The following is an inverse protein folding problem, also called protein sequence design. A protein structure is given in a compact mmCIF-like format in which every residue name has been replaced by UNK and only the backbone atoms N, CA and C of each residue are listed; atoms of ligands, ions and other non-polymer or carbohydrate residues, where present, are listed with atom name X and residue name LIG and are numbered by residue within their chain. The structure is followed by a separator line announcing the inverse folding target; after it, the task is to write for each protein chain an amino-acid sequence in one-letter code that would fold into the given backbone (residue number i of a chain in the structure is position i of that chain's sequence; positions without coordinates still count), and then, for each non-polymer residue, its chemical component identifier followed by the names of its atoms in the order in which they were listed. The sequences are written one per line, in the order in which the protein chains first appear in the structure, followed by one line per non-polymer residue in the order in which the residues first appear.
data_IF_541254960607
#
_entry.id   IF_541254960607
#
_cell.length_a   1.000
_cell.length_b   1.000
_cell.length_c   1.000
_cell.angle_alpha   90.00
_cell.angle_beta   90.00
_cell.angle_gamma   90.00
#
_symmetry.space_group_name_H-M   'P 1'
#
loop_
_entity.id
_entity.type
_entity.pdbx_description
1 polymer ?
#
# COMPACT_ATOMS: atom_id res chain seq x y z
N UNK A 1 16.50 12.78 -31.57
CA UNK A 1 17.67 12.90 -30.63
C UNK A 1 18.36 11.78 -29.42
N UNK A 2 19.51 11.43 -29.73
CA UNK A 2 20.30 9.75 -29.30
C UNK A 2 20.60 10.83 -27.48
N UNK A 3 19.70 10.58 -26.65
CA UNK A 3 20.16 10.25 -25.66
C UNK A 3 21.45 9.77 -25.33
N UNK A 4 22.36 10.26 -24.54
CA UNK A 4 23.73 10.27 -24.58
C UNK A 4 23.53 8.40 -23.89
N UNK A 5 23.52 7.54 -24.37
CA UNK A 5 24.17 6.18 -23.39
C UNK A 5 25.42 5.96 -22.83
N UNK A 6 25.53 6.72 -21.62
CA UNK A 6 26.66 6.03 -21.21
C UNK A 6 26.67 4.94 -20.11
N UNK A 7 27.52 4.04 -20.56
CA UNK A 7 27.84 2.68 -19.74
C UNK A 7 27.32 3.14 -18.07
N UNK A 8 26.38 2.79 -17.83
CA UNK A 8 26.14 2.52 -15.99
C UNK A 8 26.98 1.47 -15.76
N UNK A 9 27.78 1.45 -14.66
CA UNK A 9 28.54 0.44 -14.23
C UNK A 9 27.90 -0.95 -13.21
N UNK A 10 26.73 -0.68 -13.33
CA UNK A 10 25.61 -1.20 -12.47
C UNK A 10 24.43 -2.09 -13.81
N UNK A 11 24.64 -1.69 -15.22
CA UNK A 11 23.46 -2.82 -15.63
C UNK A 11 22.50 -1.63 -16.17
N UNK A 12 21.37 -1.39 -16.77
CA UNK A 12 20.68 -1.01 -17.62
C UNK A 12 19.39 -0.78 -17.00
N UNK A 13 18.62 -0.43 -16.61
CA UNK A 13 17.84 -0.14 -15.43
C UNK A 13 16.59 0.14 -16.41
N UNK A 14 15.25 -0.91 -16.26
CA UNK A 14 13.99 -0.52 -16.85
C UNK A 14 13.18 -0.48 -15.78
N UNK A 15 11.77 -0.47 -16.01
CA UNK A 15 10.55 -0.37 -15.03
C UNK A 15 10.11 -1.41 -15.89
N UNK A 16 9.27 -2.55 -15.29
CA UNK A 16 8.76 -3.22 -16.31
C UNK A 16 6.89 -3.49 -15.85
N UNK A 17 6.15 -3.40 -17.17
CA UNK A 17 4.61 -3.55 -16.76
C UNK A 17 4.32 -4.73 -17.63
N UNK A 18 2.89 -5.77 -17.25
CA UNK A 18 2.48 -6.49 -17.92
C UNK A 18 3.03 -8.36 -18.01
N UNK A 19 3.77 -8.05 -17.33
CA UNK A 19 4.68 -9.30 -16.86
C UNK A 19 4.55 -10.34 -15.78
N UNK A 20 3.15 -10.22 -15.30
CA UNK A 20 3.04 -10.94 -14.09
C UNK A 20 3.18 -9.80 -12.76
N UNK A 21 2.66 -10.22 -11.85
CA UNK A 21 2.57 -9.70 -10.48
C UNK A 21 3.85 -9.68 -10.09
N UNK A 22 4.51 -10.56 -9.59
CA UNK A 22 6.05 -10.13 -9.74
C UNK A 22 6.93 -9.61 -9.88
N UNK A 23 7.15 -8.72 -11.66
CA UNK A 23 7.86 -8.31 -11.91
C UNK A 23 6.73 -6.80 -12.09
N UNK A 24 5.58 -6.77 -11.92
CA UNK A 24 5.16 -5.83 -12.12
C UNK A 24 5.75 -4.23 -11.41
N UNK A 25 5.58 -3.00 -12.06
CA UNK A 25 6.16 -1.86 -11.88
C UNK A 25 7.90 -2.19 -11.42
N UNK A 26 8.28 -3.27 -11.18
CA UNK A 26 9.80 -3.97 -10.47
C UNK A 26 10.85 -3.19 -11.68
N UNK A 27 11.33 -2.26 -11.08
CA UNK A 27 12.60 -2.00 -11.74
C UNK A 27 13.85 -3.10 -11.75
N UNK A 28 14.15 -3.62 -12.63
CA UNK A 28 15.15 -4.49 -12.84
C UNK A 28 16.34 -3.90 -14.04
N UNK A 29 18.00 -4.43 -13.39
CA UNK A 29 18.87 -4.15 -13.95
C UNK A 29 19.28 -5.38 -15.08
N UNK A 30 19.13 -4.93 -16.45
CA UNK A 30 19.44 -5.84 -17.77
C UNK A 30 21.07 -5.66 -17.71
N UNK A 31 22.18 -6.65 -18.24
CA UNK A 31 23.47 -6.55 -18.42
C UNK A 31 23.44 -5.54 -19.89
N UNK A 32 22.73 -6.09 -20.70
CA UNK A 32 22.63 -5.50 -21.72
C UNK A 32 21.17 -4.54 -21.58
N UNK A 33 21.47 -3.85 -23.38
CA UNK A 33 20.55 -2.33 -22.63
C UNK A 33 19.47 -3.20 -23.55
N UNK A 34 18.25 -2.91 -23.23
CA UNK A 34 16.98 -3.31 -24.24
C UNK A 34 16.77 -2.35 -25.60
N UNK A 35 16.17 -3.01 -26.57
CA UNK A 35 16.22 -2.49 -27.83
C UNK A 35 15.04 -1.09 -27.96
N UNK A 36 15.25 -0.27 -28.34
CA UNK A 36 14.46 0.90 -28.50
C UNK A 36 12.87 0.67 -28.86
N UNK A 37 13.01 -0.85 -29.66
CA UNK A 37 11.72 -0.94 -30.29
C UNK A 37 10.52 -1.85 -29.41
N UNK A 38 10.96 -1.55 -28.04
CA UNK A 38 10.64 -2.61 -26.77
C UNK A 38 10.26 -1.40 -25.50
N UNK A 39 10.89 -0.59 -25.62
CA UNK A 39 10.70 0.46 -25.04
C UNK A 39 9.39 1.44 -25.25
N UNK A 40 8.52 1.93 -24.53
CA UNK A 40 7.79 2.77 -24.38
C UNK A 40 8.18 4.23 -24.33
N UNK A 41 8.25 5.25 -25.68
CA UNK A 41 8.86 6.42 -25.84
C UNK A 41 7.92 7.62 -24.78
N UNK A 42 7.05 7.11 -24.75
CA UNK A 42 6.45 8.61 -23.61
C UNK A 42 6.80 7.83 -22.38
N UNK A 43 6.71 7.05 -22.11
CA UNK A 43 6.67 6.63 -20.29
C UNK A 43 7.78 5.83 -19.77
N UNK A 44 8.88 5.60 -21.04
CA UNK A 44 10.09 4.88 -20.56
C UNK A 44 10.02 3.74 -19.97
N UNK A 45 8.80 2.99 -19.87
CA UNK A 45 8.60 1.74 -19.23
C UNK A 45 9.09 0.32 -20.64
N UNK A 46 9.06 -0.59 -19.75
CA UNK A 46 9.46 -1.92 -20.75
C UNK A 46 8.41 -2.84 -20.77
N UNK A 47 7.20 -2.69 -21.26
CA UNK A 47 6.06 -3.35 -21.28
C UNK A 47 6.11 -4.59 -21.94
N UNK A 48 4.87 -5.42 -21.28
CA UNK A 48 4.83 -6.75 -22.42
C UNK A 48 4.37 -6.38 -23.66
N UNK A 49 3.25 -5.20 -23.90
CA UNK A 49 3.14 -5.23 -25.18
C UNK A 49 3.48 -3.67 -25.64
N UNK A 50 3.69 -3.40 -26.42
CA UNK A 50 4.26 -2.63 -27.37
C UNK A 50 3.94 -2.29 -28.75
N UNK A 51 3.13 -0.74 -29.20
CA UNK A 51 2.68 -1.01 -30.73
C UNK A 51 3.72 0.53 -31.05
N UNK A 52 4.08 -0.09 -32.40
CA UNK A 52 5.24 0.68 -33.58
C UNK A 52 4.00 1.42 -34.46
N UNK A 53 4.09 2.34 -34.40
CA UNK A 53 3.15 3.62 -35.28
C UNK A 53 4.07 3.36 -36.53
N UNK A 54 3.34 3.81 -37.72
CA UNK A 54 4.29 4.00 -39.29
C UNK A 54 5.00 4.77 -38.87
N UNK A 55 5.25 5.99 -38.49
CA UNK A 55 6.26 6.70 -37.86
C UNK A 55 7.72 6.16 -37.62
N UNK A 56 7.40 4.77 -36.71
CA UNK A 56 8.57 4.04 -36.28
C UNK A 56 8.41 4.01 -34.72
N UNK A 57 7.87 5.38 -34.10
CA UNK A 57 7.70 5.48 -33.10
C UNK A 57 7.06 4.54 -32.06
N UNK A 58 7.73 4.30 -31.04
CA UNK A 58 7.33 3.19 -29.84
C UNK A 58 5.74 3.28 -29.06
N UNK A 59 5.39 2.84 -28.96
CA UNK A 59 4.25 3.16 -27.15
C UNK A 59 3.85 1.82 -26.78
N UNK A 60 3.82 1.98 -25.16
CA UNK A 60 2.78 0.75 -25.08
C UNK A 60 1.46 0.97 -25.27
N UNK A 61 0.67 -0.40 -24.84
CA UNK A 61 -0.86 -0.09 -25.11
C UNK A 61 -1.78 1.13 -24.10
N UNK A 62 -1.27 1.14 -22.75
CA UNK A 62 -1.46 2.32 -21.98
C UNK A 62 -1.58 3.80 -22.47
N UNK A 63 -0.31 3.49 -23.08
CA UNK A 63 0.39 5.19 -22.96
C UNK A 63 -0.67 5.39 -25.01
N UNK A 64 -0.78 4.54 -25.53
CA UNK A 64 -1.36 4.66 -27.33
C UNK A 64 -2.89 5.07 -26.66
N UNK A 65 -3.25 4.22 -25.85
CA UNK A 65 -5.31 4.45 -25.46
C UNK A 65 -5.69 5.74 -24.93
N UNK A 66 -4.78 6.26 -24.97
CA UNK A 66 -4.56 7.66 -24.72
C UNK A 66 -4.50 8.67 -25.43
N UNK A 67 -4.39 8.32 -26.96
CA UNK A 67 -4.79 9.17 -28.31
C UNK A 67 -5.49 9.24 -28.81
N UNK A 68 -6.63 10.30 -28.84
CA UNK A 68 -7.90 10.49 -29.01
C UNK A 68 -8.32 9.16 -30.86
N UNK A 69 -9.05 8.93 -30.28
CA UNK A 69 -9.94 7.56 -30.77
C UNK A 69 -10.23 8.50 -32.64
N UNK A 70 -10.40 7.95 -33.63
CA UNK A 70 -10.96 8.59 -34.77
C UNK A 70 -10.44 8.99 -36.03
N UNK A 71 -10.95 9.67 -37.03
CA UNK A 71 -10.07 9.90 -38.03
C UNK A 71 -8.93 10.60 -38.41
N UNK A 72 -8.58 10.97 -37.07
CA UNK A 72 -7.37 12.02 -36.97
C UNK A 72 -6.50 11.65 -36.16
N UNK A 73 -6.00 10.39 -35.87
CA UNK A 73 -4.81 10.10 -35.00
C UNK A 73 -3.83 10.20 -35.36
N UNK A 74 -2.79 11.02 -34.34
CA UNK A 74 -1.92 11.68 -34.24
C UNK A 74 -1.10 11.03 -33.97
N UNK A 75 0.63 10.35 -34.06
CA UNK A 75 1.57 10.52 -33.18
C UNK A 75 1.97 11.17 -32.40
N UNK A 76 2.28 11.49 -30.98
CA UNK A 76 2.49 12.34 -30.37
C UNK A 76 3.99 13.00 -30.24
N UNK A 77 4.75 12.46 -30.84
CA UNK A 77 6.21 12.75 -31.16
C UNK A 77 6.53 13.98 -32.21
N UNK A 78 6.12 13.23 -33.58
CA UNK A 78 5.98 13.80 -34.72
C UNK A 78 4.72 14.35 -35.68
N UNK A 79 3.46 14.20 -35.02
CA UNK A 79 2.55 14.88 -35.14
C UNK A 79 1.81 14.21 -36.52
N UNK A 80 2.47 13.06 -37.30
CA UNK A 80 1.75 12.30 -38.38
C UNK A 80 0.95 11.48 -38.02
N UNK A 81 -0.24 11.41 -38.91
CA UNK A 81 -1.49 10.99 -38.86
C UNK A 81 -0.99 9.39 -39.26
N UNK A 82 -2.45 8.25 -38.32
CA UNK A 82 -1.60 7.38 -38.83
C UNK A 82 -3.40 6.30 -38.64
N UNK A 83 -3.94 5.20 -39.06
CA UNK A 83 -4.36 4.26 -39.16
C UNK A 83 -4.05 3.46 -38.12
N UNK A 84 -5.16 2.86 -37.21
CA UNK A 84 -5.27 1.83 -36.50
C UNK A 84 -4.90 0.67 -36.90
N UNK A 85 -5.42 0.21 -38.15
CA UNK A 85 -4.52 -0.67 -39.12
C UNK A 85 -3.45 -0.66 -39.14
N UNK A 86 -3.04 -0.01 -39.35
CA UNK A 86 -1.21 0.35 -39.76
C UNK A 86 -0.69 0.54 -38.54
N UNK A 87 -0.80 0.26 -37.49
CA UNK A 87 -0.10 0.03 -35.96
C UNK A 87 0.12 -1.23 -35.82
N UNK A 88 1.59 -1.34 -35.62
CA UNK A 88 2.25 -3.05 -35.49
C UNK A 88 2.12 -3.30 -34.26
N UNK A 89 1.53 -4.41 -33.63
CA UNK A 89 1.87 -4.85 -31.93
C UNK A 89 3.41 -5.65 -32.16
N UNK A 90 3.76 -5.39 -31.14
CA UNK A 90 4.94 -5.95 -30.46
C UNK A 90 5.17 -6.29 -29.37
N UNK A 91 4.87 -7.85 -29.23
CA UNK A 91 5.38 -8.49 -27.78
C UNK A 91 6.08 -9.07 -27.67
N UNK A 92 6.83 -9.34 -26.35
CA UNK A 92 7.60 -9.92 -25.62
C UNK A 92 6.62 -10.89 -24.74
N UNK A 93 6.94 -11.86 -25.04
CA UNK A 93 6.65 -12.99 -24.36
C UNK A 93 7.67 -13.48 -23.00
N UNK A 94 6.84 -13.66 -21.87
CA UNK A 94 7.27 -13.79 -20.55
C UNK A 94 8.64 -14.65 -20.57
N UNK A 95 8.63 -15.51 -20.96
CA UNK A 95 9.43 -16.83 -21.02
C UNK A 95 10.91 -16.32 -21.71
N UNK A 96 10.92 -15.00 -22.97
CA UNK A 96 11.73 -14.51 -23.74
C UNK A 96 12.13 -13.39 -22.98
N UNK A 97 11.74 -12.77 -22.30
CA UNK A 97 12.11 -11.72 -20.88
C UNK A 97 12.94 -12.74 -19.40
N UNK A 98 12.13 -13.55 -19.07
CA UNK A 98 12.90 -14.48 -18.74
C UNK A 98 14.66 -15.07 -18.46
N UNK A 99 14.63 -15.39 -20.08
CA UNK A 99 15.99 -15.67 -20.31
C UNK A 99 17.36 -14.56 -20.00
N UNK A 100 16.46 -13.28 -20.59
CA UNK A 100 17.75 -12.36 -20.14
C UNK A 100 18.23 -12.15 -19.23
N UNK A 101 19.85 -11.73 -19.57
CA UNK A 101 20.93 -11.87 -18.80
C UNK A 101 20.24 -10.24 -17.61
N UNK A 102 20.61 -10.49 -16.48
CA UNK A 102 20.26 -9.51 -15.06
C UNK A 102 21.54 -9.24 -14.81
N UNK A 103 22.07 -8.20 -13.78
CA UNK A 103 22.30 -8.88 -12.83
C UNK A 103 21.80 -7.38 -11.26
N UNK A 104 22.26 -7.95 -10.24
CA UNK A 104 21.47 -7.46 -9.24
C UNK A 104 21.66 -5.67 -9.43
N UNK A 105 20.44 -5.62 -8.66
CA UNK A 105 20.54 -3.20 -8.81
C UNK A 105 21.68 -3.42 -7.54
N UNK A 106 21.88 -4.12 -6.48
CA UNK A 106 23.16 -3.87 -5.74
C UNK A 106 24.35 -4.25 -6.34
N UNK A 107 24.44 -4.97 -7.71
CA UNK A 107 25.43 -5.38 -8.21
C UNK A 107 26.96 -4.98 -8.39
N UNK A 108 27.23 -3.98 -7.81
CA UNK A 108 28.49 -3.23 -8.32
C UNK A 108 29.13 -2.70 -6.64
N UNK A 109 28.15 -2.62 -5.55
CA UNK A 109 28.76 -2.06 -4.16
C UNK A 109 28.83 -3.26 -3.34
N UNK A 110 27.89 -4.91 -3.34
CA UNK A 110 27.74 -5.32 -2.21
C UNK A 110 27.43 -7.27 -2.38
N UNK A 111 26.83 -6.79 -4.04
CA UNK A 111 25.75 -8.11 -4.78
C UNK A 111 27.00 -8.67 -5.64
N UNK A 112 27.40 -9.37 -6.11
CA UNK A 112 27.86 -9.90 -7.72
C UNK A 112 27.34 -10.85 -8.53
N UNK A 113 25.75 -10.73 -8.02
CA UNK A 113 24.78 -11.59 -8.86
C UNK A 113 24.61 -11.40 -9.78
N UNK A 114 24.94 -12.13 -11.35
CA UNK A 114 24.41 -12.23 -12.67
C UNK A 114 24.35 -13.29 -13.00
N UNK A 115 22.71 -13.19 -13.27
CA UNK A 115 22.11 -14.52 -13.87
C UNK A 115 20.81 -14.21 -14.77
N UNK A 116 19.80 -14.92 -14.84
CA UNK A 116 18.86 -15.22 -15.37
C UNK A 116 17.98 -14.22 -15.18
N UNK A 117 17.02 -13.43 -15.76
CA UNK A 117 15.52 -12.67 -15.13
C UNK A 117 14.87 -13.75 -14.36
N UNK A 118 14.57 -15.28 -14.43
CA UNK A 118 13.67 -16.03 -13.83
C UNK A 118 14.44 -15.89 -12.31
N UNK A 119 15.65 -15.94 -12.58
CA UNK A 119 16.78 -16.59 -11.00
C UNK A 119 16.23 -15.35 -10.34
N UNK A 120 15.60 -13.99 -10.71
CA UNK A 120 15.63 -13.13 -10.01
C UNK A 120 15.10 -13.35 -8.49
N UNK A 121 13.78 -13.70 -8.46
CA UNK A 121 12.71 -13.86 -7.01
C UNK A 121 13.76 -14.48 -5.91
N UNK A 122 14.31 -15.67 -6.39
CA UNK A 122 15.29 -16.71 -5.66
C UNK A 122 16.71 -16.02 -5.23
N UNK A 123 17.33 -15.26 -5.76
CA UNK A 123 18.05 -14.84 -5.45
C UNK A 123 17.89 -13.48 -4.26
N UNK A 124 16.65 -12.66 -4.87
CA UNK A 124 16.34 -11.15 -3.93
C UNK A 124 15.96 -12.47 -2.12
N UNK A 125 15.70 -13.39 -2.55
CA UNK A 125 14.96 -14.11 -0.77
C UNK A 125 16.97 -13.91 -0.03
N UNK A 126 18.02 -14.47 -0.81
CA UNK A 126 19.16 -14.93 -0.53
C UNK A 126 20.19 -13.59 -0.38
N UNK A 127 19.60 -12.61 -0.87
CA UNK A 127 20.93 -11.29 -1.54
C UNK A 127 20.36 -10.37 -0.22
N UNK A 128 21.87 -10.12 0.60
CA UNK A 128 22.24 -9.30 1.32
C UNK A 128 22.54 -8.65 0.76
N UNK A 129 22.84 -7.44 0.06
CA UNK A 129 23.24 -6.59 -0.77
C UNK A 129 21.85 -5.60 -0.96
N UNK A 130 20.94 -5.86 -0.53
CA UNK A 130 19.67 -4.93 -0.64
C UNK A 130 19.29 -3.65 0.69
N UNK A 131 19.59 -2.50 0.29
CA UNK A 131 19.42 -1.61 1.36
C UNK A 131 18.28 -1.95 2.12
N UNK A 132 18.35 -1.38 3.10
CA UNK A 132 17.37 -1.79 4.76
C UNK A 132 17.40 -0.41 5.05
N UNK A 133 16.39 0.14 5.81
CA UNK A 133 16.68 1.53 7.21
C UNK A 133 16.90 0.67 8.09
N UNK A 134 17.98 1.17 9.25
CA UNK A 134 17.86 0.66 10.16
C UNK A 134 16.93 1.35 11.18
N UNK A 135 16.54 0.37 12.32
CA UNK A 135 15.37 1.01 13.35
C UNK A 135 15.60 1.71 13.82
N UNK A 136 16.91 1.88 14.29
CA UNK A 136 17.54 2.97 15.30
C UNK A 136 18.12 4.21 15.20
N UNK A 137 18.64 4.19 13.80
CA UNK A 137 19.12 5.45 13.14
C UNK A 137 18.54 6.00 11.82
N UNK A 138 17.66 4.97 11.37
CA UNK A 138 16.83 4.89 10.26
C UNK A 138 17.92 5.64 9.08
N UNK A 139 19.26 5.51 9.03
CA UNK A 139 20.22 5.25 8.07
C UNK A 139 20.06 3.93 7.21
N UNK A 140 20.31 4.08 5.69
CA UNK A 140 20.23 3.07 4.98
C UNK A 140 21.57 2.05 5.09
N UNK A 141 21.34 0.60 5.08
CA UNK A 141 22.32 -0.38 6.02
C UNK A 141 22.01 -1.50 4.42
N UNK A 142 23.34 -2.34 4.28
CA UNK A 142 23.38 -3.82 3.70
C UNK A 142 22.62 -4.76 4.83
N UNK A 143 21.13 -5.23 3.92
CA UNK A 143 20.84 -6.27 4.53
C UNK A 143 21.89 -7.41 5.36
N UNK A 144 23.16 -7.34 4.76
CA UNK A 144 23.99 -8.24 5.28
C UNK A 144 25.01 -7.72 6.58
N UNK A 145 25.23 -6.35 6.52
CA UNK A 145 25.39 -5.81 7.56
C UNK A 145 24.68 -5.45 8.45
N UNK A 146 23.18 -5.51 8.68
CA UNK A 146 22.14 -5.17 9.52
C UNK A 146 22.31 -5.03 11.09
N UNK A 147 22.90 -6.63 11.18
CA UNK A 147 23.26 -6.80 12.19
C UNK A 147 24.01 -6.39 13.22
N UNK A 148 25.11 -6.21 12.15
CA UNK A 148 26.27 -5.69 12.93
C UNK A 148 26.16 -4.28 13.31
N UNK A 149 25.65 -3.59 12.41
CA UNK A 149 25.14 -2.27 12.10
C UNK A 149 24.58 -1.94 13.61
N UNK A 150 23.42 -2.82 13.93
CA UNK A 150 22.46 -2.35 14.89
C UNK A 150 22.85 -2.84 16.17
N UNK A 151 23.87 -3.93 16.68
CA UNK A 151 24.40 -3.94 17.71
C UNK A 151 25.47 -2.94 17.88
N UNK A 152 26.39 -1.95 17.04
CA UNK A 152 26.86 -0.90 17.43
C UNK A 152 26.11 0.70 17.15
N UNK A 153 24.71 0.43 17.14
CA UNK A 153 24.47 1.85 16.45
C UNK A 153 23.97 2.28 17.76
N UNK A 154 23.93 3.54 18.32
CA UNK A 154 23.45 4.41 19.09
C UNK A 154 23.18 4.96 18.91
N UNK A 155 21.70 4.74 18.10
CA UNK A 155 20.13 5.93 17.59
C UNK A 155 20.69 7.16 16.82
N UNK A 156 19.91 7.68 16.94
CA UNK A 156 19.91 9.28 15.73
C UNK A 156 21.29 9.79 16.11
N UNK A 157 22.30 9.39 15.92
CA UNK A 157 23.42 10.30 15.69
C UNK A 157 22.69 11.68 15.10
N UNK A 158 22.86 12.67 15.90
CA UNK A 158 23.26 14.08 15.73
C UNK A 158 24.68 14.26 15.23
N UNK A 159 25.55 13.43 14.12
CA UNK A 159 26.43 14.18 13.72
C UNK A 159 26.14 14.86 13.02
N UNK A 160 26.50 15.89 13.15
CA UNK A 160 27.17 17.59 12.56
C UNK A 160 27.94 17.48 11.88
N UNK A 161 27.51 16.39 10.35
CA UNK A 161 27.91 16.84 9.25
C UNK A 161 28.14 18.31 8.29
N UNK A 162 28.70 18.71 8.57
CA UNK A 162 29.08 20.42 8.09
C UNK A 162 29.33 20.55 6.73
N UNK A 163 27.32 19.99 5.82
CA UNK A 163 27.05 19.95 4.39
C UNK A 163 25.72 21.08 4.75
N UNK A 164 25.15 21.82 5.88
CA UNK A 164 24.00 22.16 6.00
C UNK A 164 24.14 23.54 5.75
N UNK A 165 25.31 24.13 5.15
CA UNK A 165 25.80 25.75 5.18
C UNK A 165 25.34 26.50 3.73
N UNK A 166 25.45 25.20 2.83
CA UNK A 166 25.33 25.59 1.28
C UNK A 166 23.78 25.27 0.71
N UNK A 167 22.88 24.63 1.54
CA UNK A 167 21.55 24.63 1.02
C UNK A 167 20.49 24.95 1.82
N UNK A 168 20.54 26.71 2.31
CA UNK A 168 19.77 27.18 2.86
C UNK A 168 19.23 28.34 1.66
N UNK A 169 19.92 28.61 1.01
CA UNK A 169 19.90 29.35 -0.55
C UNK A 169 18.98 28.74 -1.28
N UNK A 170 19.42 27.58 -1.50
CA UNK A 170 18.86 26.98 -3.18
C UNK A 170 16.94 26.54 -2.63
N UNK A 171 16.97 26.45 -1.88
CA UNK A 171 15.40 26.00 -0.59
C UNK A 171 14.67 27.40 -1.01
N UNK A 172 14.90 28.86 -0.68
CA UNK A 172 14.46 29.57 -0.87
C UNK A 172 14.08 29.95 -2.41
N UNK A 173 15.27 29.96 -3.62
CA UNK A 173 15.24 29.75 -4.92
C UNK A 173 13.95 28.85 -5.40
N UNK A 174 14.23 26.97 -4.71
CA UNK A 174 13.12 26.57 -5.19
C UNK A 174 12.05 27.09 -4.78
N UNK A 175 11.36 27.51 -3.50
CA UNK A 175 10.37 28.10 -3.10
C UNK A 175 9.42 28.88 -3.79
N UNK A 176 10.55 29.85 -3.97
CA UNK A 176 9.84 30.80 -4.83
C UNK A 176 9.79 30.45 -6.37
N UNK A 177 10.95 29.99 -7.48
CA UNK A 177 10.37 29.33 -8.38
C UNK A 177 9.33 28.15 -8.57
N UNK A 178 9.00 28.03 -7.23
CA UNK A 178 7.82 27.17 -7.05
C UNK A 178 6.28 28.02 -7.20
N UNK A 179 6.25 28.58 -6.53
CA UNK A 179 5.56 29.95 -6.30
C UNK A 179 5.07 30.24 -7.70
N UNK A 180 6.29 30.89 -8.38
CA UNK A 180 5.99 31.56 -9.17
C UNK A 180 5.42 30.65 -10.69
N UNK A 181 5.85 29.15 -10.28
CA UNK A 181 5.28 27.94 -11.27
C UNK A 181 3.92 27.56 -10.82
N UNK A 182 3.23 27.81 -9.79
CA UNK A 182 2.02 27.51 -9.17
C UNK A 182 1.25 28.47 -9.23
N UNK A 183 1.29 29.83 -10.17
CA UNK A 183 0.33 31.03 -10.35
C UNK A 183 0.19 30.69 -11.96
N UNK A 184 1.27 29.86 -12.84
CA UNK A 184 1.56 29.84 -14.44
C UNK A 184 0.70 28.30 -15.03
N UNK A 185 0.16 27.39 -14.09
CA UNK A 185 -0.23 26.68 -14.90
C UNK A 185 -1.10 25.85 -13.75
N UNK A 186 -2.99 26.46 -13.82
CA UNK A 186 -3.34 25.71 -12.89
C UNK A 186 -4.01 24.05 -13.33
N UNK A 187 -3.98 23.69 -12.15
CA UNK A 187 -4.75 21.99 -12.13
C UNK A 187 -4.27 20.80 -12.10
N UNK A 188 -3.87 19.88 -11.75
CA UNK A 188 -3.71 18.72 -11.60
C UNK A 188 -2.95 17.88 -10.59
N UNK A 189 -1.99 18.39 -9.94
CA UNK A 189 -0.99 17.66 -9.67
C UNK A 189 -0.96 17.24 -7.97
N UNK A 190 -2.33 18.31 -7.67
CA UNK A 190 -2.52 18.22 -5.86
C UNK A 190 -2.95 17.02 -5.29
N UNK A 191 -3.68 16.70 -6.57
CA UNK A 191 -4.51 14.95 -6.47
C UNK A 191 -3.84 14.40 -6.60
N UNK A 192 -2.55 14.48 -7.48
CA UNK A 192 -1.68 13.36 -7.39
C UNK A 192 -0.87 13.17 -6.18
N UNK A 193 -0.40 14.00 -5.90
CA UNK A 193 0.54 14.05 -4.48
C UNK A 193 -0.28 13.84 -3.06
N UNK A 194 -1.27 13.85 -2.90
CA UNK A 194 -2.27 13.72 -2.20
C UNK A 194 -2.48 12.46 -1.47
N UNK A 195 -2.65 11.29 -3.21
CA UNK A 195 -2.98 10.03 -3.31
C UNK A 195 -1.92 9.45 -2.65
N UNK A 196 -0.44 10.17 -2.93
CA UNK A 196 0.89 9.08 -2.78
C UNK A 196 0.93 9.42 -1.50
N UNK A 197 0.77 10.80 -0.91
CA UNK A 197 0.99 10.99 0.39
C UNK A 197 0.17 9.88 1.48
N UNK A 198 -0.79 9.77 1.22
CA UNK A 198 -2.04 8.82 2.11
C UNK A 198 -1.48 7.44 1.83
N UNK A 199 -1.18 6.89 0.32
CA UNK A 199 -0.91 5.94 0.75
C UNK A 199 0.44 5.57 1.28
N UNK A 200 1.38 6.26 1.30
CA UNK A 200 2.65 6.32 2.30
C UNK A 200 2.63 6.64 3.43
N UNK A 201 1.79 7.16 3.73
CA UNK A 201 0.85 7.31 5.48
C UNK A 201 0.35 5.97 6.46
N UNK A 202 -0.21 5.50 5.16
CA UNK A 202 -1.10 4.02 5.48
C UNK A 202 0.20 3.00 5.65
N UNK A 203 0.75 3.05 4.60
CA UNK A 203 2.71 1.97 4.34
C UNK A 203 2.74 2.33 6.27
N UNK A 204 3.19 3.35 6.74
CA UNK A 204 3.70 3.69 7.72
C UNK A 204 3.09 2.99 8.98
N UNK A 205 1.62 3.69 9.03
CA UNK A 205 0.81 3.28 10.27
C UNK A 205 0.45 1.76 10.03
N UNK A 206 0.37 0.57 9.10
CA UNK A 206 0.42 -0.83 9.00
C UNK A 206 2.18 -1.27 9.42
N UNK A 207 2.98 -0.72 9.11
CA UNK A 207 4.38 -1.33 9.44
C UNK A 207 4.76 -1.16 11.29
N UNK A 208 4.06 0.39 11.56
CA UNK A 208 4.19 0.66 13.13
C UNK A 208 3.19 -0.50 13.81
N UNK A 209 2.12 -0.24 13.77
CA UNK A 209 1.36 -1.78 13.87
C UNK A 209 2.04 -3.15 13.85
N UNK A 210 2.87 -3.75 12.66
CA UNK A 210 3.27 -4.92 13.00
C UNK A 210 4.64 -5.05 14.10
N UNK A 211 5.03 -3.49 14.19
CA UNK A 211 6.08 -3.44 14.93
C UNK A 211 5.68 -3.83 16.39
N UNK A 212 4.72 -3.15 16.90
CA UNK A 212 4.12 -3.10 18.72
C UNK A 212 3.61 -4.61 18.47
N UNK A 213 2.82 -4.85 17.85
CA UNK A 213 2.90 -6.83 17.62
C UNK A 213 3.86 -7.61 17.87
N UNK A 214 4.80 -7.14 17.68
CA UNK A 214 6.38 -8.15 17.19
C UNK A 214 7.14 -8.07 18.50
N UNK A 215 6.49 -6.94 19.24
CA UNK A 215 7.11 -6.44 20.27
C UNK A 215 6.13 -6.77 21.56
N UNK A 216 5.05 -7.06 21.36
CA UNK A 216 4.23 -7.84 22.35
C UNK A 216 4.34 -9.39 22.26
N UNK A 217 4.39 -10.01 21.24
CA UNK A 217 4.75 -11.52 20.87
C UNK A 217 6.21 -11.33 21.72
N UNK A 218 7.52 -10.82 21.72
CA UNK A 218 8.45 -10.94 22.17
C UNK A 218 9.21 -11.01 23.53
N UNK A 219 7.69 -10.32 24.15
CA UNK A 219 7.21 -10.17 26.26
C UNK A 219 6.71 -11.21 26.43
N UNK A 220 5.75 -12.10 25.22
CA UNK A 220 5.01 -13.33 25.81
C UNK A 220 5.91 -14.49 26.17
N UNK A 221 7.12 -14.93 25.00
CA UNK A 221 8.22 -15.69 24.42
C UNK A 221 8.82 -15.97 26.38
N UNK A 222 8.70 -15.16 27.10
CA UNK A 222 10.18 -14.60 28.24
C UNK A 222 9.58 -15.82 29.25
N UNK A 223 8.15 -16.65 29.20
CA UNK A 223 7.45 -16.87 30.27
C UNK A 223 6.86 -18.35 29.24
N UNK A 224 7.76 -18.98 28.77
CA UNK A 224 7.65 -21.19 29.07
C UNK A 224 8.35 -21.52 27.50
N UNK A 225 9.38 -21.75 27.77
CA UNK A 225 10.23 -23.09 26.86
C UNK A 225 10.00 -24.17 27.74
N UNK A 226 9.58 -25.00 27.20
CA UNK A 226 10.21 -26.52 26.38
C UNK A 226 9.23 -27.35 25.78
N UNK A 227 9.65 -27.60 25.01
CA UNK A 227 9.52 -29.36 24.36
C UNK A 227 9.62 -29.20 22.56
N UNK A 228 10.41 -29.26 21.74
CA UNK A 228 10.15 -29.57 20.27
C UNK A 228 9.83 -30.98 19.94
N UNK A 229 8.93 -31.06 19.22
CA UNK A 229 9.13 -32.19 18.25
C UNK A 229 8.10 -31.54 17.04
N UNK A 230 8.81 -32.28 15.87
CA UNK A 230 8.51 -32.28 14.06
C UNK A 230 7.20 -32.31 13.69
N UNK A 231 6.47 -31.60 13.25
CA UNK A 231 5.97 -31.29 11.54
C UNK A 231 4.87 -29.70 11.42
N UNK A 232 5.15 -30.57 10.14
CA UNK A 232 4.55 -29.10 9.06
C UNK A 232 3.38 -28.52 9.56
N UNK A 233 3.76 -27.34 10.22
CA UNK A 233 2.25 -26.63 10.74
C UNK A 233 2.63 -25.28 9.81
N UNK A 234 1.61 -25.28 9.11
CA UNK A 234 0.88 -24.04 8.05
C UNK A 234 -0.06 -23.93 9.25
N UNK A 235 0.63 -22.66 9.64
CA UNK A 235 -0.27 -21.74 10.51
C UNK A 235 -1.07 -20.69 9.24
N UNK A 236 -2.07 -20.72 9.25
CA UNK A 236 -3.03 -20.06 8.01
C UNK A 236 -3.94 -19.38 9.19
N UNK A 237 -3.11 -18.17 9.27
CA UNK A 237 -3.59 -17.00 10.12
C UNK A 237 -4.63 -15.92 9.51
N UNK A 238 -5.75 -15.51 10.03
CA UNK A 238 -6.82 -15.09 9.47
C UNK A 238 -6.80 -13.31 8.72
N UNK A 239 -5.18 -13.31 8.38
CA UNK A 239 -5.12 -11.73 8.03
C UNK A 239 -5.14 -12.06 6.13
N UNK A 240 -6.51 -11.53 5.16
CA UNK A 240 -6.43 -11.61 4.02
C UNK A 240 -6.80 -9.71 4.05
N UNK A 241 -6.48 -8.92 3.55
CA UNK A 241 -6.18 -8.02 2.96
C UNK A 241 -6.51 -7.92 1.27
N UNK A 242 -7.38 -8.32 0.79
CA UNK A 242 -7.25 -8.52 -0.96
C UNK A 242 -8.82 -7.20 -0.58
N UNK A 243 -8.51 -6.32 -1.36
CA UNK A 243 -9.76 -5.69 -1.93
C UNK A 243 -9.42 -4.82 -3.03
N UNK A 244 -10.49 -4.61 -4.12
CA UNK A 244 -10.04 -3.97 -5.48
C UNK A 244 -8.84 -2.93 -5.44
N UNK A 245 -8.02 -3.29 -6.65
CA UNK A 245 -7.29 -2.28 -6.94
C UNK A 245 -7.60 -0.69 -6.56
N UNK A 246 -7.11 0.28 -5.78
CA UNK A 246 -7.65 1.28 -5.06
C UNK A 246 -8.02 1.50 -3.81
N UNK A 247 -8.89 0.36 -3.58
CA UNK A 247 -9.39 0.48 -1.87
C UNK A 247 -8.70 0.45 -0.89
N UNK A 248 -8.83 1.71 -0.06
CA UNK A 248 -8.30 1.57 1.31
C UNK A 248 -8.40 0.55 2.55
N UNK A 249 -7.67 -0.17 2.60
CA UNK A 249 -8.49 -1.44 3.81
C UNK A 249 -7.75 -1.24 5.06
N UNK A 250 -8.78 -1.58 6.40
CA UNK A 250 -7.76 -1.77 7.78
C UNK A 250 -8.57 -2.65 8.55
N UNK A 251 -7.69 -3.86 9.30
CA UNK A 251 -8.11 -4.59 9.81
C UNK A 251 -8.59 -4.44 11.36
N UNK A 252 -9.63 -4.03 11.97
CA UNK A 252 -10.38 -3.47 13.01
C UNK A 252 -10.50 -4.99 14.48
N UNK A 253 -9.96 -5.38 14.85
CA UNK A 253 -9.65 -5.88 16.25
C UNK A 253 -10.58 -5.92 17.32
N UNK A 254 -11.71 -6.61 17.77
CA UNK A 254 -12.47 -6.77 18.84
C UNK A 254 -12.26 -7.81 20.00
N UNK A 255 -11.29 -7.67 21.15
CA UNK A 255 -10.76 -8.91 21.83
C UNK A 255 -11.92 -9.25 22.20
N UNK A 256 -11.27 -10.04 23.15
CA UNK A 256 -12.85 -10.68 24.42
C UNK A 256 -14.24 -10.16 24.54
N UNK A 257 -14.68 -10.48 23.08
CA UNK A 257 -16.53 -9.88 22.65
C UNK A 257 -17.38 -10.66 23.12
N UNK A 258 -16.93 -12.35 23.48
CA UNK A 258 -18.08 -12.81 24.63
C UNK A 258 -18.43 -12.17 25.94
N UNK A 259 -17.05 -11.37 26.43
CA UNK A 259 -17.18 -10.87 27.79
C UNK A 259 -17.70 -9.66 28.01
N UNK A 260 -18.41 -8.99 26.93
CA UNK A 260 -18.98 -7.95 26.35
C UNK A 260 -20.48 -8.06 25.82
N UNK A 261 -20.65 -9.62 25.72
CA UNK A 261 -22.08 -10.16 25.36
C UNK A 261 -23.06 -10.98 26.34
N UNK A 262 -21.94 -11.63 27.02
CA UNK A 262 -22.03 -11.87 28.10
C UNK A 262 -22.89 -10.64 29.57
N UNK A 263 -22.48 -9.57 29.38
CA UNK A 263 -22.46 -8.64 30.49
C UNK A 263 -24.08 -7.71 30.01
N UNK A 264 -24.66 -8.19 28.87
CA UNK A 264 -26.03 -7.79 28.63
C UNK A 264 -26.98 -8.39 29.16
N UNK A 265 -27.92 -7.37 30.21
CA UNK A 265 -28.73 -7.83 31.51
C UNK A 265 -30.40 -7.24 31.16
N UNK A 266 -31.23 -8.22 31.66
CA UNK A 266 -32.39 -6.87 31.69
C UNK A 266 -32.07 -5.02 32.39
N UNK A 267 -31.58 -5.17 32.82
CA UNK A 267 -30.54 -3.36 32.95
C UNK A 267 -29.76 -3.32 32.15
N UNK A 268 -29.11 -3.71 31.74
CA UNK A 268 -27.96 -3.26 30.74
C UNK A 268 -28.85 -3.46 29.02
N UNK A 269 -29.40 -3.45 28.83
CA UNK A 269 -30.07 -3.51 27.26
C UNK A 269 -29.06 -3.33 26.52
N UNK A 270 -28.01 -2.72 26.47
CA UNK A 270 -26.92 -1.97 25.20
C UNK A 270 -25.86 -1.92 25.46
N UNK A 271 -24.64 -2.82 24.74
CA UNK A 271 -23.57 -2.97 25.51
C UNK A 271 -22.60 -2.30 24.64
N UNK A 272 -21.67 -1.53 24.36
CA UNK A 272 -20.45 -1.12 23.85
C UNK A 272 -19.23 -1.36 24.01
N UNK A 273 -18.36 -1.56 22.98
CA UNK A 273 -16.91 -2.14 22.77
C UNK A 273 -16.33 -1.14 21.73
N UNK A 274 -15.39 -0.24 22.20
CA UNK A 274 -14.73 0.29 21.14
C UNK A 274 -13.15 -0.10 20.71
N UNK A 275 -12.80 -0.23 20.02
CA UNK A 275 -11.46 -0.30 19.29
C UNK A 275 -10.17 0.49 19.66
N UNK A 276 -9.54 0.22 19.77
CA UNK A 276 -8.53 1.50 19.75
C UNK A 276 -8.40 2.51 18.39
N UNK A 277 -7.44 3.03 18.56
CA UNK A 277 -7.67 4.25 17.46
C UNK A 277 -6.79 3.31 16.01
N UNK A 278 -7.36 4.00 15.19
CA UNK A 278 -6.96 3.08 13.87
C UNK A 278 -6.59 5.15 12.73
N UNK A 279 -5.81 4.17 11.89
CA UNK A 279 -5.51 5.42 10.73
C UNK A 279 -5.78 4.61 9.16
N UNK A 280 -6.46 5.51 8.18
CA UNK A 280 -6.88 5.03 6.68
C UNK A 280 -6.98 5.89 5.80
N UNK A 281 -6.32 6.16 4.87
CA UNK A 281 -6.55 7.27 4.05
C UNK A 281 -5.74 8.02 4.37
N UNK A 282 -5.12 8.76 5.32
CA UNK A 282 -4.92 9.68 6.53
C UNK A 282 -6.28 10.62 7.15
N UNK A 283 -7.60 10.11 7.44
CA UNK A 283 -8.63 9.64 8.48
C UNK A 283 -8.02 8.99 9.56
N UNK A 284 -8.28 9.20 10.61
CA UNK A 284 -8.61 8.70 11.67
C UNK A 284 -9.64 8.17 12.48
N UNK A 285 -9.83 7.08 12.75
CA UNK A 285 -11.13 6.72 13.81
C UNK A 285 -11.08 5.32 14.72
N UNK A 286 -11.98 5.73 15.07
CA UNK A 286 -12.31 4.49 16.07
C UNK A 286 -13.88 3.40 15.91
N UNK A 287 -13.92 2.32 15.76
CA UNK A 287 -14.87 1.27 15.23
C UNK A 287 -15.20 0.71 16.73
N UNK A 288 -16.34 0.63 16.85
CA UNK A 288 -17.46 0.14 17.94
C UNK A 288 -18.53 -0.53 17.33
N UNK A 289 -18.11 -1.61 18.38
CA UNK A 289 -19.33 -2.60 18.37
C UNK A 289 -20.30 -2.47 19.48
N UNK A 290 -21.60 -2.27 19.07
CA UNK A 290 -22.87 -2.15 19.70
C UNK A 290 -23.70 -3.53 19.47
N UNK A 291 -23.45 -4.15 21.05
CA UNK A 291 -24.87 -5.12 21.02
C UNK A 291 -26.25 -4.84 21.59
N UNK A 292 -27.32 -4.90 21.32
CA UNK A 292 -28.54 -4.78 21.94
C UNK A 292 -29.50 -5.84 21.69
N UNK A 293 -29.83 -6.49 23.44
CA UNK A 293 -30.52 -6.86 23.26
C UNK A 293 -32.26 -6.54 23.25
N UNK A 294 -33.07 -7.38 22.08
CA UNK A 294 -34.64 -6.97 21.62
C UNK A 294 -35.24 -8.39 21.87
N UNK A 295 -36.07 -8.50 23.14
CA UNK A 295 -36.71 -10.04 23.59
C UNK A 295 -35.89 -10.64 23.71
N UNK A 296 -35.86 -11.89 22.75
CA UNK A 296 -34.63 -12.70 22.97
C UNK A 296 -33.19 -13.22 22.45
N UNK A 297 -33.79 -12.33 21.42
CA UNK A 297 -32.31 -12.17 20.42
C UNK A 297 -30.93 -10.89 21.16
N UNK A 298 -29.78 -11.47 20.79
CA UNK A 298 -28.90 -10.63 20.69
C UNK A 298 -28.36 -9.77 19.09
N UNK A 299 -28.82 -8.54 19.25
CA UNK A 299 -28.53 -7.61 17.83
C UNK A 299 -26.62 -7.12 17.96
N UNK A 300 -26.65 -6.87 17.01
CA UNK A 300 -24.72 -6.28 16.97
C UNK A 300 -25.01 -5.13 15.38
N UNK A 301 -24.60 -4.53 15.71
CA UNK A 301 -24.36 -3.32 14.58
C UNK A 301 -22.64 -2.61 15.17
N UNK A 302 -22.22 -2.27 13.77
CA UNK A 302 -20.75 -1.53 14.06
C UNK A 302 -21.16 0.07 13.41
N UNK A 303 -20.58 0.66 14.61
CA UNK A 303 -20.42 2.13 14.64
C UNK A 303 -19.26 2.91 14.26
N UNK A 304 -18.90 3.93 13.24
CA UNK A 304 -17.66 4.33 12.93
C UNK A 304 -17.41 5.56 13.77
N UNK A 305 -16.74 5.86 13.81
CA UNK A 305 -16.70 7.21 14.65
C UNK A 305 -14.96 8.27 13.95
N UNK A 306 -14.85 9.03 13.37
CA UNK A 306 -13.89 10.11 12.95
C UNK A 306 -13.64 11.09 14.34
N UNK A 307 -11.97 10.53 14.82
CA UNK A 307 -11.39 11.45 15.27
C UNK A 307 -10.73 12.47 15.02
N UNK A 308 -10.05 13.13 15.74
CA UNK A 308 -8.87 14.18 15.40
C UNK A 308 -7.35 13.14 15.41
N UNK A 309 -6.98 13.71 14.01
CA UNK A 309 -5.54 12.38 13.23
C UNK A 309 -4.52 13.79 12.72
N UNK A 310 -3.52 13.70 13.43
CA UNK A 310 -2.27 14.09 12.74
C UNK A 310 -2.40 14.60 11.48
N UNK A 311 -3.13 14.04 10.48
CA UNK A 311 -3.10 13.88 9.28
C UNK A 311 -4.38 15.23 8.83
N UNK A 312 -5.23 15.35 9.81
CA UNK A 312 -6.69 16.43 9.41
C UNK A 312 -6.56 17.55 8.66
N UNK A 313 -5.31 18.10 8.67
CA UNK A 313 -4.56 19.41 8.14
C UNK A 313 -4.68 18.98 6.14
N UNK A 314 -4.19 17.64 5.87
CA UNK A 314 -3.89 17.02 4.37
C UNK A 314 -5.20 16.60 4.11
N UNK A 315 -5.59 16.11 4.54
CA UNK A 315 -7.30 14.99 4.16
C UNK A 315 -8.34 15.82 3.68
N UNK A 316 -9.36 15.43 2.80
CA UNK A 316 -10.33 16.16 2.59
C UNK A 316 -11.75 16.40 3.51
N UNK A 317 -12.01 17.30 3.69
CA UNK A 317 -13.44 17.40 4.89
C UNK A 317 -14.44 18.02 4.21
N UNK A 318 -15.56 17.98 4.05
CA UNK A 318 -16.01 16.80 4.58
C UNK A 318 -15.79 15.68 4.11
N UNK A 319 -15.53 14.50 5.17
CA UNK A 319 -15.27 13.32 4.71
C UNK A 319 -16.31 12.42 3.54
N UNK A 320 -15.80 12.00 2.42
CA UNK A 320 -16.55 11.53 1.27
C UNK A 320 -16.55 10.22 0.91
N UNK A 321 -15.13 9.81 1.38
CA UNK A 321 -15.54 8.13 1.15
C UNK A 321 -16.60 7.39 1.34
N UNK A 322 -17.14 6.08 0.36
CA UNK A 322 -17.60 5.01 1.11
C UNK A 322 -17.13 3.76 1.65
N UNK A 323 -17.50 3.62 3.03
CA UNK A 323 -17.39 2.61 3.73
C UNK A 323 -18.23 1.51 4.04
N UNK A 324 -17.09 0.49 3.81
CA UNK A 324 -17.56 -1.04 3.97
C UNK A 324 -16.71 -1.68 5.01
N UNK A 325 -17.78 -1.83 6.19
CA UNK A 325 -17.42 -2.91 6.92
C UNK A 325 -17.40 -4.18 6.24
N UNK A 326 -16.58 -5.22 6.76
CA UNK A 326 -16.61 -6.78 6.35
C UNK A 326 -16.32 -7.78 7.83
N UNK A 327 -16.90 -8.13 8.35
CA UNK A 327 -16.89 -9.13 9.38
C UNK A 327 -16.42 -10.00 8.14
N UNK A 328 -15.21 -10.87 9.00
CA UNK A 328 -14.20 -11.80 8.23
C UNK A 328 -14.47 -13.11 8.53
N UNK A 329 -14.79 -14.47 8.19
CA UNK A 329 -14.79 -15.43 8.63
C UNK A 329 -13.86 -16.01 8.75
N UNK A 330 -13.08 -16.58 9.84
CA UNK A 330 -12.57 -17.10 10.11
C UNK A 330 -11.54 -18.29 9.46
N UNK A 331 -12.27 -18.76 8.34
CA UNK A 331 -11.35 -20.00 7.52
C UNK A 331 -12.32 -19.77 6.27
N UNK A 332 -12.99 -18.92 5.65
CA UNK A 332 -13.51 -19.37 3.94
C UNK A 332 -14.03 -17.68 4.07
N UNK A 333 -13.40 -16.91 3.29
CA UNK A 333 -13.44 -15.67 2.62
C UNK A 333 -14.91 -15.62 1.62
N UNK A 334 -15.10 -16.67 1.34
CA UNK A 334 -16.54 -16.53 0.47
C UNK A 334 -17.77 -15.97 1.00
N UNK A 335 -17.61 -16.20 2.60
CA UNK A 335 -18.37 -16.09 3.60
C UNK A 335 -18.48 -14.92 4.31
N UNK A 336 -17.46 -13.86 4.24
CA UNK A 336 -17.32 -13.01 4.42
C UNK A 336 -18.33 -11.90 4.49
N UNK A 337 -19.21 -11.23 5.63
CA UNK A 337 -20.23 -10.39 5.67
C UNK A 337 -19.83 -9.02 5.90
N UNK A 338 -20.27 -8.34 4.24
CA UNK A 338 -20.13 -6.92 3.98
C UNK A 338 -21.12 -6.46 4.71
N UNK A 339 -21.30 -5.12 4.72
CA UNK A 339 -21.59 -4.11 5.87
C UNK A 339 -21.46 -2.80 5.49
N UNK A 340 -22.03 -2.11 4.17
CA UNK A 340 -21.73 -0.36 3.67
C UNK A 340 -22.74 0.25 4.74
N UNK A 341 -21.68 1.13 4.89
CA UNK A 341 -22.12 2.22 6.19
C UNK A 341 -23.06 3.35 5.58
N UNK A 342 -24.20 3.80 5.86
CA UNK A 342 -24.96 4.41 5.26
C UNK A 342 -24.55 6.12 6.24
N UNK A 343 -24.17 6.56 5.25
CA UNK A 343 -23.25 8.16 5.62
C UNK A 343 -24.34 9.17 5.35
N UNK A 344 -25.38 9.39 6.01
CA UNK A 344 -26.61 10.18 5.85
C UNK A 344 -26.69 11.44 7.26
N UNK A 345 -25.64 11.43 8.09
CA UNK A 345 -25.28 12.81 9.04
C UNK A 345 -24.26 13.46 8.67
N UNK A 346 -24.62 14.91 8.09
CA UNK A 346 -23.63 15.42 7.49
C UNK A 346 -22.64 15.99 8.82
N UNK A 347 -23.01 15.70 10.27
CA UNK A 347 -22.12 16.21 11.34
C UNK A 347 -21.05 14.75 11.58
N UNK A 348 -21.36 13.83 11.38
CA UNK A 348 -20.74 12.72 11.68
C UNK A 348 -19.54 12.45 10.44
N UNK A 349 -19.23 13.37 9.55
CA UNK A 349 -18.44 13.46 8.18
C UNK A 349 -17.79 15.09 8.22
N UNK A 350 -17.65 15.84 9.48
CA UNK A 350 -17.33 16.72 9.59
C UNK A 350 -15.84 16.60 9.99
N UNK A 351 -14.75 17.81 9.62
CA UNK A 351 -13.74 17.37 10.36
C UNK A 351 -13.58 17.50 12.26
N UNK A 352 -13.25 16.30 12.66
CA UNK A 352 -13.09 16.10 13.76
C UNK A 352 -12.68 17.48 14.65
N UNK A 353 -13.49 17.71 15.82
CA UNK A 353 -12.80 18.80 16.72
C UNK A 353 -12.63 18.32 18.53
N UNK A 354 -11.60 18.55 19.34
CA UNK A 354 -10.95 18.38 20.69
C UNK A 354 -12.44 18.80 21.14
N UNK A 355 -13.03 18.24 22.40
CA UNK A 355 -14.25 18.29 23.14
C UNK A 355 -15.29 18.80 22.39
N UNK A 356 -15.64 18.11 21.20
CA UNK A 356 -17.21 18.45 20.40
C UNK A 356 -17.74 16.97 20.39
N UNK A 357 -18.67 16.90 21.03
CA UNK A 357 -19.46 15.34 20.79
C UNK A 357 -19.36 14.96 19.69
N UNK A 358 -19.06 13.68 19.30
CA UNK A 358 -18.74 12.88 18.05
C UNK A 358 -20.25 11.98 17.43
N UNK A 359 -20.21 12.39 16.09
CA UNK A 359 -21.51 11.10 15.75
C UNK A 359 -20.59 10.41 14.76
N UNK A 360 -21.18 9.26 15.13
CA UNK A 360 -20.62 7.95 14.38
C UNK A 360 -21.88 7.82 13.51
N UNK A 361 -21.52 6.71 12.39
CA UNK A 361 -22.52 6.18 11.19
C UNK A 361 -22.41 4.78 11.56
N UNK A 362 -23.46 4.01 11.38
CA UNK A 362 -23.57 2.81 12.00
C UNK A 362 -24.20 1.66 10.62
N UNK A 363 -23.64 0.44 10.62
CA UNK A 363 -24.37 -0.55 10.20
C UNK A 363 -25.63 -0.95 10.38
N UNK A 364 -26.39 -1.74 9.40
CA UNK A 364 -27.79 -1.92 9.84
C UNK A 364 -27.60 -3.46 10.54
N UNK A 365 -28.30 -3.58 11.63
CA UNK A 365 -28.13 -4.75 12.72
C UNK A 365 -28.21 -5.97 12.02
N UNK A 366 -27.11 -7.10 12.67
CA UNK A 366 -26.77 -8.48 12.08
C UNK A 366 -27.25 -9.23 13.31
N UNK A 367 -28.01 -10.72 13.47
CA UNK A 367 -28.15 -11.11 14.56
C UNK A 367 -26.97 -11.91 15.34
N UNK A 368 -26.33 -11.91 16.73
CA UNK A 368 -25.12 -12.29 16.95
C UNK A 368 -25.24 -13.91 16.97
N UNK A 369 -26.09 -14.40 17.05
CA UNK A 369 -26.63 -15.96 16.82
C UNK A 369 -25.58 -16.06 15.66
N UNK A 370 -25.75 -15.55 14.15
CA UNK A 370 -25.81 -15.65 13.08
C UNK A 370 -24.18 -15.66 13.06
N UNK A 371 -23.50 -14.83 13.72
CA UNK A 371 -22.18 -14.34 13.89
C UNK A 371 -21.27 -15.85 15.12
N UNK A 372 -21.39 -15.24 15.53
CA UNK A 372 -21.25 -16.82 16.67
C UNK A 372 -21.10 -17.90 16.31
N UNK A 373 -21.63 -18.50 15.86
CA UNK A 373 -22.11 -20.28 15.57
C UNK A 373 -21.48 -20.34 14.03
N UNK A 374 -21.76 -19.30 13.30
CA UNK A 374 -21.21 -19.45 11.64
C UNK A 374 -19.59 -19.20 11.48
N UNK A 375 -18.57 -19.17 12.51
CA UNK A 375 -17.14 -18.92 12.41
C UNK A 375 -16.81 -18.04 12.20
N UNK A 376 -17.31 -16.88 12.68
CA UNK A 376 -16.48 -15.40 12.75
C UNK A 376 -15.80 -14.80 13.78
N UNK A 377 -16.07 -15.53 14.99
CA UNK A 377 -14.98 -15.18 15.96
C UNK A 377 -13.92 -16.44 15.92
N UNK A 378 -12.79 -15.91 16.12
CA UNK A 378 -11.64 -16.74 16.54
C UNK A 378 -10.97 -16.47 17.74
N UNK A 379 -11.13 -17.34 18.78
CA UNK A 379 -10.45 -17.61 19.87
C UNK A 379 -11.36 -16.22 21.17
N UNK A 380 -12.41 -15.93 21.12
CA UNK A 380 -13.19 -14.55 21.52
C UNK A 380 -12.87 -13.80 20.75
N UNK A 381 -12.29 -13.28 19.84
CA UNK A 381 -12.16 -12.31 19.34
C UNK A 381 -12.90 -11.87 17.62
N UNK A 382 -13.04 -10.83 17.27
CA UNK A 382 -14.05 -10.47 16.09
C UNK A 382 -13.08 -9.75 15.49
N UNK A 383 -12.69 -10.07 13.94
CA UNK A 383 -12.03 -9.26 12.93
C UNK A 383 -12.98 -8.58 11.90
N UNK A 384 -12.90 -7.36 11.87
CA UNK A 384 -13.69 -6.73 11.06
C UNK A 384 -12.65 -5.55 10.05
N UNK A 385 -12.75 -5.86 8.65
CA UNK A 385 -12.32 -4.97 7.71
C UNK A 385 -12.78 -3.70 7.51
N UNK A 386 -12.38 -2.44 7.30
CA UNK A 386 -12.68 -1.30 7.33
C UNK A 386 -12.47 -0.98 5.97
N UNK A 387 -12.99 -0.93 4.50
CA UNK A 387 -12.67 -0.27 3.48
C UNK A 387 -13.41 0.54 2.72
N UNK A 388 -12.34 1.88 2.66
CA UNK A 388 -12.43 3.50 2.30
C UNK A 388 -12.04 3.28 0.82
N UNK A 389 -13.49 3.19 -0.13
CA UNK A 389 -13.60 3.67 -1.92
C UNK A 389 -13.38 5.16 -1.64
#
# INVERSE_FOLDING_TARGET
MTAQQSELPNGWKYTLTGFGEFLEMRRVAFAEPMPATRLCGICGMLPSRTSQLPCGHVLCESCRDQIPQGKHRRCPFDGKKFADSAVHPMNIELSELEQSRIVCSAGSQVCGFSGKLSELADHLTQCGGGKIKCCKCNRPVFRNHAVNHYRSCTGPQHAATTEAATKGDKMADIEKSTRELMLSKGVELEAVLSRFTNTLADKVASLERQLLEAQNKSNSDQQSAVVAEKGKVVIQGPYRAASSAGVLITTCKFADIYAVVDSLNEEQAEVRKSTDTYSLGGYTFKLECEFSKVENEVKVRFILFLHEGEWDSYVDWPFEKMVTLIIMHTKDEAKDVRLPLTMVDHRAVRKPRAGVERWGHWTIKKNWQDIELKGYVDRGALYVNVEFE
#
